data_IF_531767464583
#
_entry.id   IF_531767464583
#
_cell.length_a   1.000
_cell.length_b   1.000
_cell.length_c   1.000
_cell.angle_alpha   90.00
_cell.angle_beta   90.00
_cell.angle_gamma   90.00
#
_symmetry.space_group_name_H-M   'P 1'
#
loop_
_entity.id
_entity.type
_entity.pdbx_description
1 polymer ?
#
# COMPACT_ATOMS: atom_id res chain seq x y z
N UNK A 1 5.53 5.43 5.23
CA UNK A 1 4.63 5.67 4.38
C UNK A 1 4.16 6.85 4.66
N UNK A 2 3.86 7.36 5.86
CA UNK A 2 3.37 8.51 6.92
C UNK A 2 4.46 9.49 6.32
N UNK A 3 5.89 9.13 6.32
CA UNK A 3 6.87 10.03 5.88
C UNK A 3 6.98 11.03 4.50
N UNK A 4 6.29 9.47 4.12
CA UNK A 4 6.28 10.36 2.19
C UNK A 4 5.48 11.97 2.08
N UNK A 5 4.56 11.83 3.20
CA UNK A 5 3.36 13.48 2.83
C UNK A 5 4.16 14.08 4.44
N UNK A 6 5.06 13.63 5.64
CA UNK A 6 5.33 14.22 6.65
C UNK A 6 4.15 14.46 7.76
N UNK A 7 3.85 13.19 7.88
CA UNK A 7 2.19 13.17 8.93
C UNK A 7 2.40 13.35 10.19
N UNK A 8 3.73 13.03 10.56
CA UNK A 8 4.37 13.17 11.56
C UNK A 8 3.18 12.47 12.78
N UNK A 9 3.00 11.45 12.40
CA UNK A 9 1.89 10.59 13.74
C UNK A 9 2.22 9.13 13.46
N UNK A 10 2.53 8.46 14.71
CA UNK A 10 3.30 7.21 14.63
C UNK A 10 1.73 6.56 14.83
N UNK A 11 0.70 6.56 14.58
CA UNK A 11 -0.51 6.09 15.15
C UNK A 11 -0.73 5.16 13.82
N UNK A 12 -0.31 6.03 12.69
CA UNK A 12 -0.55 5.03 11.22
C UNK A 12 0.06 3.95 11.22
N UNK A 13 1.51 3.35 11.62
CA UNK A 13 2.37 2.53 11.77
C UNK A 13 0.80 1.50 12.53
N UNK A 14 1.32 1.85 13.73
CA UNK A 14 -0.47 0.97 14.64
C UNK A 14 -1.86 0.59 13.73
N UNK A 15 -2.47 1.75 12.74
CA UNK A 15 -3.32 0.79 11.87
C UNK A 15 -3.02 0.06 11.46
N UNK A 16 -2.08 0.44 10.85
CA UNK A 16 -1.41 -0.43 9.33
C UNK A 16 -0.68 -1.72 9.76
N UNK A 17 -0.35 -1.93 10.52
CA UNK A 17 0.70 -2.93 11.24
C UNK A 17 0.36 -4.24 10.52
N UNK A 18 -1.12 -4.64 11.35
CA UNK A 18 -2.21 -5.69 11.01
C UNK A 18 -2.11 -6.10 8.96
N UNK A 19 -1.80 -5.42 8.09
CA UNK A 19 -1.70 -5.53 6.69
C UNK A 19 -0.19 -6.47 6.39
N UNK A 20 0.48 -6.62 7.35
CA UNK A 20 1.72 -7.13 7.40
C UNK A 20 1.25 -8.57 6.62
N UNK A 21 2.57 -9.21 5.68
CA UNK A 21 2.00 -10.67 5.05
C UNK A 21 0.86 -11.08 4.36
N UNK A 22 0.13 -10.06 4.30
CA UNK A 22 -1.51 -9.95 3.64
C UNK A 22 -2.49 -10.21 4.20
N UNK A 23 -2.46 -8.85 5.64
CA UNK A 23 -3.30 -9.17 6.79
C UNK A 23 -2.41 -10.92 7.86
N UNK A 24 -1.26 -10.11 8.88
CA UNK A 24 -1.08 -10.85 9.76
C UNK A 24 -0.75 -12.67 9.53
N UNK A 25 0.13 -12.81 8.39
CA UNK A 25 0.35 -13.67 7.38
C UNK A 25 -0.06 -14.81 6.96
N UNK A 26 -1.77 -14.90 7.02
CA UNK A 26 -2.32 -15.51 6.10
C UNK A 26 -2.60 -15.51 4.74
N UNK A 27 -1.69 -14.73 4.15
CA UNK A 27 -1.41 -14.32 2.63
C UNK A 27 -2.52 -14.11 1.72
N UNK A 28 -3.92 -14.26 2.30
CA UNK A 28 -4.69 -14.20 1.28
C UNK A 28 -5.50 -12.62 1.20
N UNK A 29 -4.80 -11.72 1.63
CA UNK A 29 -5.43 -10.70 1.41
C UNK A 29 -4.21 -9.71 0.52
N UNK A 30 -4.86 -8.48 -0.23
CA UNK A 30 -3.31 -7.51 -0.85
C UNK A 30 -2.47 -7.43 -0.05
N UNK A 31 -1.18 -7.31 -0.93
CA UNK A 31 0.25 -6.95 -0.49
C UNK A 31 0.32 -5.60 0.80
N UNK A 32 0.49 -5.90 1.23
CA UNK A 32 0.80 -4.89 3.19
C UNK A 32 1.27 -3.61 2.20
N UNK A 33 1.89 -2.86 1.34
CA UNK A 33 2.09 -1.88 0.79
C UNK A 33 1.30 -1.50 -0.01
N UNK A 34 0.05 -2.14 -0.69
CA UNK A 34 -0.58 -2.16 -1.49
C UNK A 34 -2.01 -1.62 -0.83
N UNK A 35 -2.40 -2.29 0.45
CA UNK A 35 -3.53 -2.08 1.34
C UNK A 35 -3.21 -0.50 2.23
N UNK A 36 -1.39 -0.44 2.80
CA UNK A 36 -1.16 1.05 3.41
C UNK A 36 -1.36 2.05 2.28
N UNK A 37 -1.31 1.67 1.29
CA UNK A 37 -0.75 2.81 0.20
C UNK A 37 -2.74 3.68 0.02
N UNK A 38 -3.81 2.70 -0.08
CA UNK A 38 -4.99 3.17 0.19
C UNK A 38 -5.20 3.83 1.40
N UNK A 39 -4.96 3.56 2.80
CA UNK A 39 -5.00 4.33 3.83
C UNK A 39 -3.89 5.70 3.83
N UNK A 40 -2.95 5.57 3.30
CA UNK A 40 -2.59 6.65 2.98
C UNK A 40 -2.88 8.05 2.08
N UNK A 41 -3.38 7.43 0.67
CA UNK A 41 -3.86 8.19 0.39
C UNK A 41 -5.40 9.25 0.44
N UNK A 42 -5.81 8.12 1.14
CA UNK A 42 -7.45 8.69 2.34
C UNK A 42 -7.11 9.45 3.11
N UNK A 43 -5.52 9.84 3.67
CA UNK A 43 -5.14 10.17 4.40
C UNK A 43 -4.80 11.57 3.99
N UNK A 44 -4.23 11.44 3.29
CA UNK A 44 -3.59 12.48 2.28
C UNK A 44 -4.47 13.87 1.57
N UNK A 45 -5.95 13.07 1.25
CA UNK A 45 -6.36 14.04 0.36
C UNK A 45 -8.21 13.89 1.71
N UNK A 46 -7.85 13.18 3.08
CA UNK A 46 -9.04 14.05 3.54
C UNK A 46 -9.28 15.83 3.52
N UNK A 47 -10.44 16.32 4.17
CA UNK A 47 -10.83 17.27 4.07
C UNK A 47 -11.92 17.21 4.93
N UNK A 48 -12.75 18.30 5.47
CA UNK A 48 -13.69 18.57 6.29
C UNK A 48 -15.38 17.89 5.39
N UNK A 49 -16.22 17.08 6.20
CA UNK A 49 -17.10 16.97 6.04
C UNK A 49 -18.63 18.10 5.51
N UNK A 50 -17.90 19.22 6.11
CA UNK A 50 -18.82 20.22 6.07
C UNK A 50 -19.19 21.03 4.83
N UNK A 51 -17.73 20.87 3.93
CA UNK A 51 -17.77 20.82 2.68
C UNK A 51 -18.21 19.83 1.47
N UNK A 52 -19.55 19.62 1.22
CA UNK A 52 -19.63 18.52 0.07
C UNK A 52 -19.19 18.27 -1.39
N UNK A 53 -18.85 19.30 -1.70
CA UNK A 53 -18.21 19.15 -2.88
C UNK A 53 -17.24 18.73 -2.50
N UNK A 54 -16.23 19.37 -2.37
CA UNK A 54 -14.82 19.26 -1.55
C UNK A 54 -14.46 17.98 -1.08
N UNK A 55 -15.45 17.54 -0.13
CA UNK A 55 -15.25 16.26 0.09
C UNK A 55 -15.32 14.94 -0.83
N UNK A 56 -16.18 15.35 -2.24
CA UNK A 56 -16.98 14.24 -3.59
C UNK A 56 -15.50 14.56 -4.10
N UNK A 57 -15.22 15.53 -4.45
CA UNK A 57 -14.06 15.36 -5.20
C UNK A 57 -12.39 14.87 -4.37
N UNK A 58 -12.43 15.08 -3.45
CA UNK A 58 -11.34 14.44 -2.59
C UNK A 58 -11.68 13.01 -2.13
N UNK A 59 -12.75 12.30 -2.23
CA UNK A 59 -13.26 10.83 -2.65
C UNK A 59 -13.17 10.65 -4.05
N UNK A 60 -13.15 11.16 -4.64
CA UNK A 60 -12.44 11.04 -6.55
C UNK A 60 -11.69 10.58 -6.31
N UNK A 61 -10.40 11.54 -6.13
CA UNK A 61 -9.14 11.39 -6.40
C UNK A 61 -8.43 10.18 -5.59
N UNK A 62 -9.15 10.01 -4.23
CA UNK A 62 -8.78 8.82 -3.54
C UNK A 62 -9.05 7.91 -4.19
N UNK A 63 -10.36 7.62 -4.72
CA UNK A 63 -10.39 6.26 -5.50
C UNK A 63 -9.68 6.13 -6.67
N UNK A 64 -9.45 6.78 -7.40
CA UNK A 64 -9.01 7.07 -8.91
C UNK A 64 -7.40 6.67 -8.54
N UNK A 65 -6.84 7.34 -7.83
CA UNK A 65 -5.74 7.29 -7.70
C UNK A 65 -5.45 5.90 -6.66
N UNK A 66 -6.19 5.53 -5.85
CA UNK A 66 -6.21 4.20 -5.83
C UNK A 66 -5.92 2.29 -6.53
N UNK A 67 -6.93 2.98 -7.58
CA UNK A 67 -7.43 2.10 -8.47
C UNK A 67 -6.37 2.19 -9.69
N UNK A 68 -5.59 3.43 -10.11
CA UNK A 68 -4.23 3.39 -10.48
C UNK A 68 -3.41 2.29 -10.36
N UNK A 69 -2.96 2.95 -9.31
CA UNK A 69 -2.20 2.33 -8.08
C UNK A 69 -1.83 0.78 -8.16
N UNK A 70 -3.22 0.61 -7.45
CA UNK A 70 -3.61 -1.35 -7.84
C UNK A 70 -3.21 -1.86 -9.50
N UNK A 71 -3.78 -1.00 -10.38
CA UNK A 71 -3.62 -1.39 -11.54
C UNK A 71 -1.98 -1.31 -12.17
N UNK A 72 -1.57 -0.64 -11.84
CA UNK A 72 -0.05 -0.55 -11.91
C UNK A 72 1.04 -1.14 -11.16
N UNK A 73 0.46 -1.65 -10.03
CA UNK A 73 1.26 -2.74 -9.03
C UNK A 73 0.92 -4.05 -10.07
N UNK A 74 0.03 -4.45 -10.16
CA UNK A 74 -0.71 -5.39 -10.86
C UNK A 74 0.24 -5.70 -12.10
N UNK A 75 0.32 -4.69 -12.96
CA UNK A 75 1.01 -4.94 -13.89
C UNK A 75 2.25 -4.82 -14.07
N UNK A 76 3.23 -4.34 -13.14
CA UNK A 76 4.56 -4.94 -12.77
C UNK A 76 5.10 -5.88 -12.20
N UNK A 77 3.93 -6.24 -11.34
CA UNK A 77 4.32 -7.36 -10.58
C UNK A 77 3.63 -8.63 -10.81
N UNK A 78 2.22 -8.85 -11.69
CA UNK A 78 1.61 -9.77 -11.84
C UNK A 78 0.24 -10.60 -10.73
N UNK A 79 0.51 -9.47 -9.81
CA UNK A 79 -0.40 -10.10 -8.41
C UNK A 79 -0.52 -8.96 -7.68
N UNK A 80 -1.35 -9.22 -6.96
CA UNK A 80 -1.67 -8.34 -5.60
C UNK A 80 -1.60 -8.46 -4.37
N UNK A 81 -1.99 -10.11 -4.21
CA UNK A 81 -1.73 -10.83 -3.11
C UNK A 81 -0.14 -11.01 -2.76
N UNK A 82 -0.43 -11.37 -1.54
CA UNK A 82 0.75 -11.40 -0.56
C UNK A 82 1.39 -13.03 -0.77
N UNK A 83 0.39 -13.58 -1.19
CA UNK A 83 0.54 -15.27 -1.96
C UNK A 83 1.30 -15.66 -3.30
N UNK A 84 0.43 -14.64 -4.21
CA UNK A 84 0.91 -14.87 -5.59
C UNK A 84 2.29 -13.93 -5.58
N UNK A 85 2.34 -12.95 -4.92
CA UNK A 85 3.93 -12.11 -4.94
C UNK A 85 5.26 -13.35 -4.29
N UNK A 86 4.92 -13.61 -3.38
CA UNK A 86 5.87 -14.46 -2.76
C UNK A 86 5.90 -15.59 -3.27
N UNK A 87 5.16 -16.34 -3.72
CA UNK A 87 4.84 -18.19 -3.82
C UNK A 87 5.54 -18.68 -3.01
N UNK A 88 5.46 -18.25 -1.81
CA UNK A 88 5.55 -19.05 -0.88
C UNK A 88 4.64 -19.22 0.17
N UNK A 89 4.27 -20.30 1.05
CA UNK A 89 3.01 -20.73 1.42
C UNK A 89 3.23 -20.83 2.91
N UNK A 90 2.83 -19.75 3.82
CA UNK A 90 3.20 -19.52 5.32
C UNK A 90 2.61 -20.28 6.04
N UNK A 91 1.25 -20.74 5.84
CA UNK A 91 0.48 -22.16 6.05
C UNK A 91 1.53 -23.54 6.75
N UNK A 92 2.54 -23.91 5.84
CA UNK A 92 3.68 -24.83 5.88
C UNK A 92 4.51 -24.17 7.19
N UNK A 93 4.62 -25.13 8.00
CA UNK A 93 5.78 -25.43 8.97
C UNK A 93 6.98 -25.16 8.16
N UNK A 94 7.87 -24.03 9.45
CA UNK A 94 9.31 -23.39 8.99
C UNK A 94 9.23 -22.44 7.62
N UNK A 95 8.27 -22.04 6.90
CA UNK A 95 8.15 -21.53 5.76
C UNK A 95 8.56 -19.86 6.04
N UNK A 96 7.42 -19.60 7.00
CA UNK A 96 7.67 -18.36 7.68
C UNK A 96 9.34 -17.79 8.26
N UNK A 97 9.76 -19.20 8.17
CA UNK A 97 11.30 -18.87 9.53
C UNK A 97 12.25 -18.71 8.38
N UNK A 98 12.20 -19.52 6.94
CA UNK A 98 13.02 -19.78 5.80
C UNK A 98 13.44 -18.27 5.20
N UNK A 99 11.57 -17.57 5.13
CA UNK A 99 11.16 -16.66 4.11
C UNK A 99 12.42 -15.55 4.96
N UNK A 100 11.75 -15.29 6.52
CA UNK A 100 12.91 -14.37 7.08
C UNK A 100 14.36 -14.67 7.10
N UNK A 101 14.70 -15.87 7.20
CA UNK A 101 16.70 -16.30 7.23
C UNK A 101 16.65 -15.70 6.06
N UNK A 102 16.37 -16.01 5.02
CA UNK A 102 17.00 -16.45 3.39
C UNK A 102 16.59 -14.88 3.06
N UNK A 103 16.02 -13.80 3.51
CA UNK A 103 16.14 -12.61 3.28
C UNK A 103 15.47 -12.29 2.19
N UNK A 104 14.71 -12.81 1.37
CA UNK A 104 13.30 -13.18 0.42
C UNK A 104 12.92 -11.64 0.34
N UNK A 105 12.21 -11.02 1.69
CA UNK A 105 11.73 -9.77 1.63
C UNK A 105 12.37 -8.28 1.55
N UNK A 106 13.52 -8.36 1.79
CA UNK A 106 14.36 -7.79 0.93
C UNK A 106 14.98 -7.50 -0.46
N UNK A 107 14.54 -8.62 -1.18
CA UNK A 107 14.47 -8.24 -2.26
C UNK A 107 12.95 -8.39 -3.02
N UNK A 108 11.76 -8.39 -2.55
CA UNK A 108 10.79 -8.39 -2.85
C UNK A 108 9.89 -7.60 -2.10
N UNK A 109 9.78 -7.68 -0.71
CA UNK A 109 8.89 -7.14 -0.24
C UNK A 109 9.42 -5.05 -0.54
N UNK A 110 10.72 -5.01 -0.61
CA UNK A 110 11.47 -3.37 0.07
C UNK A 110 11.17 -3.06 -1.57
N UNK A 111 11.14 -3.89 -2.78
CA UNK A 111 10.42 -3.07 -4.25
C UNK A 111 9.17 -2.93 -4.31
N UNK A 112 8.60 -3.64 -4.22
CA UNK A 112 6.80 -3.59 -3.74
C UNK A 112 6.64 -2.02 -2.76
N UNK A 113 7.74 -2.28 -1.50
CA UNK A 113 7.49 -0.72 -0.95
C UNK A 113 8.06 0.51 -1.57
N UNK A 114 8.92 -0.12 -2.37
CA UNK A 114 9.86 1.54 -3.19
C UNK A 114 9.02 1.79 -4.26
N UNK A 115 8.35 0.61 -4.53
CA UNK A 115 6.95 1.21 -6.04
C UNK A 115 6.39 1.81 -5.67
N UNK A 116 5.68 1.58 -4.35
CA UNK A 116 4.75 2.39 -3.87
C UNK A 116 5.24 3.42 -3.48
N UNK A 117 5.97 4.32 -2.86
CA UNK A 117 6.24 5.25 -2.66
C UNK A 117 6.57 6.15 -3.76
N UNK A 118 7.17 5.49 -4.88
CA UNK A 118 7.18 6.45 -6.24
C UNK A 118 6.10 6.50 -6.89
N UNK A 119 5.01 5.81 -6.87
CA UNK A 119 3.76 6.04 -7.28
C UNK A 119 3.11 7.20 -6.19
N UNK A 120 3.64 7.07 -5.31
CA UNK A 120 2.65 8.00 -4.58
C UNK A 120 3.25 9.49 -4.82
N UNK A 121 4.57 9.86 -4.73
CA UNK A 121 4.93 11.19 -5.27
C UNK A 121 4.90 11.03 -6.81
N UNK A 122 4.71 10.24 -7.96
CA UNK A 122 4.44 10.58 -8.80
C UNK A 122 2.56 11.18 -8.98
N UNK A 123 1.63 10.93 -8.21
CA UNK A 123 0.46 11.27 -8.36
C UNK A 123 0.32 12.67 -7.80
N UNK A 124 1.40 13.43 -6.67
CA UNK A 124 1.35 14.79 -6.22
C UNK A 124 1.91 15.69 -7.85
N UNK A 125 3.00 14.87 -8.60
CA UNK A 125 3.58 16.01 -9.66
C UNK A 125 2.22 15.62 -10.81
N UNK A 126 1.28 14.85 -10.77
CA UNK A 126 0.37 14.83 -11.78
C UNK A 126 -1.26 15.51 -11.05
N UNK A 127 -0.64 17.21 -10.76
CA UNK A 127 -1.46 17.96 -10.77
C UNK A 127 -2.55 18.11 -11.64
N UNK A 128 -3.91 17.82 -11.44
CA UNK A 128 -5.14 18.08 -12.48
C UNK A 128 -5.16 19.53 -12.97
N UNK A 129 -4.94 19.95 -13.86
CA UNK A 129 -4.68 21.42 -14.78
C UNK A 129 -6.01 22.03 -14.04
N UNK A 130 -5.67 23.04 -13.40
CA UNK A 130 -6.93 23.85 -13.02
C UNK A 130 -7.60 24.14 -13.48
#
# INVERSE_FOLDING_TARGET
>A
MWDVYDLGNEDFLWSCIAFMGGISSEQQAPCGAVSASAVCLGLRHRCSLSDKEKAKQSRAIIRYNSSRLVRDFQKKFGDITCAGLLGIDFSKPGAYQEFRETGVWKDKCNRYIEFIVEKLYEFEDDKPAE
#
